data_IF_717834716689
#
_entry.id   IF_717834716689
#
_cell.length_a   1.000
_cell.length_b   1.000
_cell.length_c   1.000
_cell.angle_alpha   90.00
_cell.angle_beta   90.00
_cell.angle_gamma   90.00
#
_symmetry.space_group_name_H-M   'P 1'
#
loop_
_entity.id
_entity.type
_entity.pdbx_description
1 polymer ?
#
# COMPACT_ATOMS: atom_id res chain seq x y z
N UNK A 1 -72.62 33.16 8.81
CA UNK A 1 -72.29 34.33 7.78
C UNK A 1 -71.15 34.14 7.13
N UNK A 2 -70.87 33.86 6.49
CA UNK A 2 -69.56 33.65 5.16
C UNK A 2 -69.39 34.74 4.77
N UNK A 3 -67.85 34.31 4.65
CA UNK A 3 -67.17 35.50 3.62
C UNK A 3 -65.41 34.85 2.91
N UNK A 4 -65.85 34.46 1.72
CA UNK A 4 -64.86 33.72 0.77
C UNK A 4 -63.49 34.71 0.78
N UNK A 5 -62.52 33.84 0.75
CA UNK A 5 -61.48 34.41 0.33
C UNK A 5 -60.90 33.27 -0.84
N UNK A 6 -60.86 33.78 -2.18
CA UNK A 6 -60.36 33.77 -3.57
C UNK A 6 -59.11 32.85 -3.55
N UNK A 7 -59.36 31.97 -4.28
CA UNK A 7 -57.92 30.96 -4.65
C UNK A 7 -57.17 31.95 -5.17
N UNK A 8 -56.26 31.82 -4.63
CA UNK A 8 -54.86 32.42 -6.17
C UNK A 8 -53.86 30.65 -6.08
N UNK A 9 -54.03 29.96 -7.39
CA UNK A 9 -53.46 29.10 -7.70
C UNK A 9 -51.86 29.19 -7.99
N UNK A 10 -50.72 28.58 -7.81
CA UNK A 10 -49.40 29.04 -8.02
C UNK A 10 -48.67 27.75 -8.23
N UNK A 11 -48.34 27.12 -9.50
CA UNK A 11 -48.41 26.03 -9.85
C UNK A 11 -47.01 25.68 -9.83
N UNK A 12 -46.49 24.24 -9.68
CA UNK A 12 -45.13 23.53 -10.04
C UNK A 12 -44.32 24.06 -9.42
N UNK A 13 -42.70 23.51 -8.74
CA UNK A 13 -42.60 22.20 -9.51
C UNK A 13 -42.07 21.07 -8.39
N UNK A 14 -42.42 19.94 -8.73
CA UNK A 14 -41.13 18.66 -8.01
C UNK A 14 -40.01 18.64 -8.37
N UNK A 15 -39.42 18.66 -7.76
CA UNK A 15 -37.33 18.50 -8.40
C UNK A 15 -36.93 17.22 -7.21
N UNK A 16 -37.57 16.33 -7.84
CA UNK A 16 -36.79 14.58 -7.25
C UNK A 16 -35.46 14.99 -8.05
N UNK A 17 -34.10 14.80 -6.82
CA UNK A 17 -33.00 14.84 -6.63
C UNK A 17 -33.10 13.18 -6.75
N UNK A 18 -32.77 12.69 -7.61
CA UNK A 18 -32.24 11.43 -7.91
C UNK A 18 -30.58 11.33 -7.63
N UNK A 19 -30.23 10.70 -6.54
CA UNK A 19 -29.02 10.70 -6.19
C UNK A 19 -28.82 9.43 -6.95
N UNK A 20 -28.18 9.53 -8.15
CA UNK A 20 -26.89 8.30 -8.99
C UNK A 20 -25.95 8.18 -7.87
N UNK A 21 -26.41 6.94 -7.48
CA UNK A 21 -25.48 6.00 -6.99
C UNK A 21 -24.34 5.74 -7.84
N UNK A 22 -23.26 6.20 -7.90
CA UNK A 22 -21.76 5.45 -8.46
C UNK A 22 -21.69 3.70 -7.93
N UNK A 23 -22.09 2.96 -8.11
CA UNK A 23 -21.51 1.73 -8.05
C UNK A 23 -19.89 1.88 -8.52
N UNK A 24 -19.41 2.27 -7.60
CA UNK A 24 -17.71 2.06 -8.28
C UNK A 24 -17.62 0.52 -7.59
N UNK A 25 -17.57 -0.55 -8.66
CA UNK A 25 -17.49 -1.39 -8.30
C UNK A 25 -15.47 -1.44 -7.84
N UNK A 26 -15.83 -1.65 -6.03
CA UNK A 26 -14.11 -2.10 -5.82
C UNK A 26 -13.63 -3.12 -6.08
N UNK A 27 -13.44 -3.22 -7.68
CA UNK A 27 -12.13 -3.76 -7.67
C UNK A 27 -10.85 -2.41 -7.32
N UNK A 28 -10.29 -2.86 -5.95
CA UNK A 28 -9.16 -2.40 -5.50
C UNK A 28 -7.75 -2.61 -6.27
N UNK A 29 -7.99 -1.80 -7.40
CA UNK A 29 -6.66 -1.80 -8.00
C UNK A 29 -5.65 -1.86 -6.27
N UNK A 30 -5.07 -2.84 -6.43
CA UNK A 30 -3.88 -3.11 -6.04
C UNK A 30 -2.64 -2.02 -6.31
N UNK A 31 -2.32 -1.04 -6.62
CA UNK A 31 -1.48 -0.56 -7.07
C UNK A 31 0.00 -1.79 -7.55
N UNK A 32 0.54 -1.38 -8.59
CA UNK A 32 1.92 -2.57 -9.34
C UNK A 32 2.08 -2.08 -8.13
N UNK A 33 2.95 -2.96 -7.40
CA UNK A 33 3.66 -2.42 -6.13
C UNK A 33 5.04 -3.58 -6.92
N UNK A 34 4.56 -5.11 -7.80
CA UNK A 34 6.18 -5.22 -7.94
C UNK A 34 7.47 -4.78 -9.14
N UNK A 35 8.12 -5.01 -8.59
CA UNK A 35 9.52 -4.56 -9.15
C UNK A 35 10.27 -4.31 -7.98
N UNK A 36 11.47 -3.27 -7.77
CA UNK A 36 12.65 -3.09 -6.96
C UNK A 36 11.80 -1.72 -6.65
N UNK A 37 12.62 -2.22 -4.88
CA UNK A 37 12.35 -0.83 -3.94
C UNK A 37 13.81 -0.94 -3.04
N UNK A 38 14.82 0.12 -3.41
CA UNK A 38 15.63 0.33 -2.83
C UNK A 38 16.68 0.12 -3.97
N UNK A 39 18.11 -0.35 -3.08
CA UNK A 39 19.24 -0.41 -3.90
C UNK A 39 19.90 -1.76 -4.11
N UNK A 40 18.98 -3.02 -4.34
CA UNK A 40 19.52 -4.39 -3.79
C UNK A 40 20.61 -4.79 -4.52
N UNK A 41 21.24 -4.30 -5.66
CA UNK A 41 22.48 -4.30 -5.86
C UNK A 41 23.64 -3.47 -5.77
N UNK A 42 23.28 -2.54 -5.12
CA UNK A 42 24.41 -1.58 -4.50
C UNK A 42 25.14 -2.60 -3.01
N UNK A 43 26.03 -2.05 -2.81
CA UNK A 43 26.93 -3.12 -1.53
C UNK A 43 26.62 -1.91 -0.37
N UNK A 44 25.84 -2.58 0.42
CA UNK A 44 25.62 -1.91 1.92
C UNK A 44 24.56 -1.64 1.98
N UNK A 45 23.52 -1.67 0.66
CA UNK A 45 22.19 -0.58 1.15
C UNK A 45 20.87 -1.80 1.02
N UNK A 46 20.15 -1.67 1.68
CA UNK A 46 18.91 -2.50 2.00
C UNK A 46 18.30 -2.17 0.38
N UNK A 47 17.42 -3.29 -0.05
CA UNK A 47 15.97 -3.32 -1.13
C UNK A 47 16.04 -4.69 -1.14
N UNK A 48 14.58 -4.42 -1.61
CA UNK A 48 13.34 -5.57 -2.26
C UNK A 48 13.15 -5.90 -3.71
N UNK A 49 12.97 -6.94 -4.41
CA UNK A 49 12.52 -7.35 -5.60
C UNK A 49 11.17 -7.83 -5.31
N UNK A 50 10.23 -7.59 -5.46
CA UNK A 50 8.76 -8.12 -5.39
C UNK A 50 8.32 -8.32 -6.93
N UNK A 51 8.24 -10.18 -6.82
CA UNK A 51 7.68 -10.49 -8.39
C UNK A 51 6.23 -10.75 -8.39
N UNK A 52 5.60 -11.01 -9.77
CA UNK A 52 4.37 -10.98 -9.60
C UNK A 52 3.86 -12.33 -9.66
N UNK A 53 5.14 -13.77 -9.13
CA UNK A 53 4.51 -14.75 -8.60
C UNK A 53 4.32 -14.95 -7.15
N UNK A 54 4.36 -13.86 -6.23
CA UNK A 54 4.32 -13.69 -5.35
C UNK A 54 5.84 -13.50 -4.26
N UNK A 55 6.79 -14.08 -4.92
CA UNK A 55 8.08 -14.19 -4.21
C UNK A 55 8.61 -12.82 -4.16
N UNK A 56 9.50 -12.56 -3.12
CA UNK A 56 10.12 -11.64 -3.10
C UNK A 56 11.91 -12.05 -2.21
N UNK A 57 12.57 -11.70 -3.35
CA UNK A 57 14.46 -11.14 -2.90
C UNK A 57 15.13 -10.02 -2.36
N UNK A 58 16.13 -9.90 -1.99
CA UNK A 58 16.29 -8.43 -1.43
C UNK A 58 17.99 -8.80 -0.50
N UNK A 59 18.10 -7.87 -0.45
CA UNK A 59 19.09 -7.19 1.02
C UNK A 59 18.77 -6.79 2.15
N UNK A 60 19.52 -6.93 3.18
CA UNK A 60 19.50 -6.04 4.19
C UNK A 60 20.40 -5.02 4.50
N UNK A 61 21.29 -5.43 3.25
CA UNK A 61 22.79 -4.25 2.98
C UNK A 61 23.95 -5.15 3.53
N UNK A 62 23.99 -6.39 4.32
CA UNK A 62 24.58 -7.41 4.68
C UNK A 62 24.34 -9.27 4.23
N UNK A 63 22.96 -9.36 4.70
CA UNK A 63 22.37 -10.50 4.15
C UNK A 63 21.51 -10.52 3.01
N UNK A 64 21.35 -11.50 2.61
CA UNK A 64 20.34 -12.12 1.37
C UNK A 64 19.58 -12.13 1.93
N UNK A 65 18.04 -11.92 1.40
CA UNK A 65 16.86 -12.15 2.20
C UNK A 65 15.86 -12.93 1.07
N UNK A 66 15.34 -14.06 1.23
CA UNK A 66 14.33 -14.90 0.66
C UNK A 66 12.95 -14.84 0.77
N UNK A 67 11.51 -14.77 0.73
CA UNK A 67 10.50 -14.59 0.85
C UNK A 67 9.59 -14.85 -0.09
N UNK A 68 7.73 -14.30 0.71
CA UNK A 68 7.16 -14.20 -0.24
C UNK A 68 6.42 -13.19 0.19
N UNK A 69 5.59 -12.64 -0.37
CA UNK A 69 4.86 -11.20 -0.40
C UNK A 69 3.34 -11.45 -0.69
N UNK A 70 2.03 -10.72 -0.42
CA UNK A 70 1.13 -10.48 -0.81
C UNK A 70 0.35 -9.29 -0.43
N UNK A 71 -0.90 -9.04 -1.17
CA UNK A 71 -1.33 -8.22 -0.58
C UNK A 71 -2.87 -8.00 0.36
N UNK A 72 -2.96 -7.23 1.38
CA UNK A 72 -3.94 -7.52 2.07
C UNK A 72 -4.73 -5.75 1.90
N UNK A 73 -5.75 -5.62 1.12
CA UNK A 73 -6.54 -4.41 1.18
C UNK A 73 -5.14 -3.55 -0.09
N UNK A 74 -4.84 -2.48 0.69
CA UNK A 74 -3.16 -1.67 0.46
C UNK A 74 -1.80 -1.55 0.95
N UNK A 75 -2.39 -2.95 1.85
CA UNK A 75 -0.88 -3.48 2.87
C UNK A 75 -0.25 -4.64 1.97
N UNK A 76 1.01 -4.55 1.90
CA UNK A 76 2.27 -5.60 1.27
C UNK A 76 2.29 -5.96 2.55
N UNK A 77 2.06 -7.63 2.76
CA UNK A 77 2.46 -8.55 3.61
C UNK A 77 3.47 -9.71 3.31
N UNK A 78 4.41 -8.89 4.32
CA UNK A 78 5.81 -10.30 3.42
C UNK A 78 5.26 -11.22 4.53
N UNK A 79 5.73 -12.87 4.33
CA UNK A 79 6.00 -14.24 4.79
C UNK A 79 7.51 -13.70 5.84
N UNK A 80 7.53 -14.78 6.12
CA UNK A 80 8.90 -14.77 6.72
C UNK A 80 10.12 -14.90 6.05
N UNK A 81 11.10 -13.84 6.26
CA UNK A 81 11.98 -14.09 5.68
C UNK A 81 13.21 -15.59 5.95
N UNK A 82 13.73 -16.04 4.78
CA UNK A 82 14.91 -16.73 5.16
C UNK A 82 16.59 -15.75 4.76
N UNK A 83 17.16 -15.48 5.75
CA UNK A 83 18.35 -15.07 5.40
C UNK A 83 19.53 -15.54 5.88
N UNK A 84 21.07 -15.23 5.24
CA UNK A 84 21.86 -15.39 5.27
C UNK A 84 22.31 -14.72 6.90
N UNK A 85 23.49 -15.66 7.72
CA UNK A 85 23.87 -14.84 9.37
C UNK A 85 25.56 -14.20 9.06
N UNK A 86 25.66 -13.61 7.54
CA UNK A 86 26.69 -12.90 8.08
C UNK A 86 26.70 -11.84 9.07
N UNK A 87 27.70 -11.39 9.55
CA UNK A 87 28.22 -9.94 9.91
C UNK A 87 29.01 -9.11 9.11
N UNK A 88 28.59 -7.95 9.32
CA UNK A 88 29.35 -7.18 8.23
C UNK A 88 29.42 -5.66 9.19
N UNK A 89 30.33 -5.18 9.03
CA UNK A 89 30.82 -4.36 10.03
C UNK A 89 30.00 -2.74 10.07
N UNK A 90 29.48 -2.02 10.56
CA UNK A 90 28.89 -0.67 10.19
C UNK A 90 27.63 -0.86 9.13
N UNK A 91 26.98 -2.08 8.89
CA UNK A 91 25.49 -2.01 8.10
C UNK A 91 24.47 -2.32 8.80
N UNK A 92 23.32 -1.43 9.13
CA UNK A 92 22.34 -1.70 10.07
C UNK A 92 21.42 -2.74 8.63
N UNK A 93 20.93 -3.08 9.71
CA UNK A 93 20.31 -5.22 8.78
C UNK A 93 18.69 -4.94 9.02
N UNK A 94 18.02 -3.51 9.37
CA UNK A 94 16.98 -3.32 9.75
C UNK A 94 15.91 -4.09 9.17
N UNK A 95 16.12 -3.94 7.49
CA UNK A 95 15.02 -4.74 7.07
C UNK A 95 14.96 -6.35 7.09
N UNK A 96 15.48 -7.04 7.62
CA UNK A 96 15.17 -8.23 8.31
C UNK A 96 14.09 -8.48 8.77
N UNK A 97 13.50 -7.24 9.82
CA UNK A 97 12.59 -7.73 10.58
C UNK A 97 10.99 -6.92 9.87
N UNK A 98 11.33 -6.57 8.36
CA UNK A 98 9.89 -6.12 7.41
C UNK A 98 8.87 -7.41 8.01
N UNK A 99 7.48 -6.88 8.37
CA UNK A 99 6.83 -7.95 7.99
C UNK A 99 5.64 -7.02 7.57
N UNK A 100 5.56 -5.80 7.41
CA UNK A 100 3.87 -5.13 6.26
C UNK A 100 4.58 -3.80 6.03
N UNK A 101 4.25 -3.51 4.48
CA UNK A 101 4.33 -2.27 4.36
C UNK A 101 3.40 -1.53 3.56
N UNK A 102 3.32 -0.21 3.35
CA UNK A 102 2.80 0.43 2.23
C UNK A 102 2.98 1.18 1.28
N UNK A 103 2.67 1.44 0.36
CA UNK A 103 3.13 2.41 -0.79
C UNK A 103 2.07 3.60 -0.70
N UNK A 104 3.34 4.88 -0.51
CA UNK A 104 3.03 5.93 -1.40
C UNK A 104 3.86 6.42 -2.81
N UNK A 105 3.05 6.87 -3.67
CA UNK A 105 3.82 7.20 -5.16
C UNK A 105 5.03 5.74 -4.84
N UNK A 106 6.34 6.67 -5.09
CA UNK A 106 7.23 6.11 -5.52
C UNK A 106 8.24 5.44 -3.65
N UNK A 107 7.30 5.86 -2.40
CA UNK A 107 8.15 5.61 -1.01
C UNK A 107 7.33 4.24 -0.98
N UNK A 108 7.86 3.29 -0.58
CA UNK A 108 7.83 1.91 0.38
C UNK A 108 8.12 2.45 1.77
N UNK A 109 7.14 2.38 2.77
CA UNK A 109 7.43 2.60 4.37
C UNK A 109 7.49 0.96 4.51
N UNK A 110 7.76 0.54 5.42
CA UNK A 110 8.28 -1.01 5.83
C UNK A 110 7.67 -0.65 7.54
N UNK A 111 7.32 -1.80 7.79
CA UNK A 111 7.09 -2.12 9.75
C UNK A 111 7.37 -3.44 10.02
N UNK A 112 7.54 -3.65 11.01
CA UNK A 112 7.85 -5.16 11.44
C UNK A 112 6.84 -5.37 11.93
N UNK A 113 7.12 -6.59 12.98
CA UNK A 113 5.43 -7.28 13.47
C UNK A 113 4.65 -6.72 14.90
N UNK A 114 5.43 -5.64 15.40
CA UNK A 114 5.04 -4.68 16.49
C UNK A 114 3.74 -3.34 15.72
N UNK A 115 4.48 -3.42 14.46
CA UNK A 115 3.57 -1.98 13.44
C UNK A 115 4.21 -0.98 13.67
N UNK A 116 5.63 -0.67 14.16
CA UNK A 116 6.24 -0.19 14.32
C UNK A 116 7.48 0.39 13.06
N UNK A 117 7.15 1.75 12.50
CA UNK A 117 7.80 1.84 11.17
C UNK A 117 9.63 1.60 11.60
N UNK A 118 10.30 0.63 10.51
CA UNK A 118 11.71 0.56 10.78
C UNK A 118 12.37 0.92 9.64
N UNK A 119 11.81 1.61 8.29
CA UNK A 119 12.40 2.17 7.51
C UNK A 119 11.40 2.26 5.97
N UNK A 120 12.74 2.78 4.89
CA UNK A 120 11.71 3.28 3.68
C UNK A 120 12.47 2.60 2.60
N UNK A 121 11.80 2.41 1.28
CA UNK A 121 12.65 2.21 0.03
C UNK A 121 11.89 2.88 -0.66
N UNK A 122 12.88 3.43 -1.78
CA UNK A 122 12.75 3.82 -2.93
C UNK A 122 12.33 3.33 -4.17
N UNK A 123 11.26 3.41 -5.28
CA UNK A 123 11.27 2.74 -6.44
C UNK A 123 12.36 2.97 -7.29
N UNK A 124 13.01 1.79 -7.68
CA UNK A 124 14.02 2.08 -8.55
C UNK A 124 13.99 1.83 -9.81
N UNK A 125 13.04 0.94 -10.24
CA UNK A 125 12.40 0.48 -11.46
C UNK A 125 11.07 -0.34 -11.69
#
# INVERSE_FOLDING_TARGET
MPKPITLLAFAAVALALGLAGCAAGAGAGSADVTGTWGTPDATGTPGLELKDDESVTGTDGCNRLVGTWSMNGDTIEFGTFASTLMACEGVDTWLNGASTATVDGSTMTIQDDGGDEIGTLQRTN
#
